data_IF_673053154033
#
_entry.id   IF_673053154033
#
_cell.length_a   1.000
_cell.length_b   1.000
_cell.length_c   1.000
_cell.angle_alpha   90.00
_cell.angle_beta   90.00
_cell.angle_gamma   90.00
#
_symmetry.space_group_name_H-M   'P 1'
#
loop_
_entity.id
_entity.type
_entity.pdbx_description
1 polymer ?
#
# COMPACT_ATOMS: atom_id res chain seq x y z
N UNK A 1 -15.85 25.90 16.35
CA UNK A 1 -15.02 25.27 17.33
C UNK A 1 -13.95 23.88 17.69
N UNK A 2 -13.68 23.44 16.35
CA UNK A 2 -13.21 21.95 16.81
C UNK A 2 -11.79 22.18 16.57
N UNK A 3 -10.94 23.45 16.20
CA UNK A 3 -9.86 23.47 15.80
C UNK A 3 -8.75 23.49 16.72
N UNK A 4 -9.23 24.08 18.19
CA UNK A 4 -8.67 24.38 19.29
C UNK A 4 -8.10 23.44 20.25
N UNK A 5 -8.13 21.74 20.12
CA UNK A 5 -7.97 20.79 20.83
C UNK A 5 -7.18 19.77 19.94
N UNK A 6 -7.19 20.47 18.55
CA UNK A 6 -5.81 19.67 17.85
C UNK A 6 -4.48 19.59 18.07
N UNK A 7 -3.90 18.18 18.41
CA UNK A 7 -2.63 17.96 18.86
C UNK A 7 -2.05 18.17 17.46
N UNK A 8 -0.94 19.09 18.01
CA UNK A 8 0.34 18.91 16.34
C UNK A 8 1.39 17.52 16.65
N UNK A 9 0.97 16.81 15.93
CA UNK A 9 1.92 15.59 15.35
C UNK A 9 2.99 15.89 14.37
N UNK A 10 3.77 15.07 14.24
CA UNK A 10 4.91 14.69 13.58
C UNK A 10 4.39 13.79 12.42
N UNK A 11 4.59 13.91 11.25
CA UNK A 11 4.38 13.28 10.12
C UNK A 11 5.66 13.19 9.24
N UNK A 12 6.03 11.86 8.79
CA UNK A 12 6.86 11.11 7.94
C UNK A 12 6.35 11.68 6.53
N UNK A 13 7.34 11.95 5.79
CA UNK A 13 7.18 11.93 4.23
C UNK A 13 8.18 11.45 3.69
N UNK A 14 7.89 10.55 3.05
CA UNK A 14 8.50 9.45 1.45
C UNK A 14 8.54 10.34 0.11
N UNK A 15 9.69 9.68 -0.90
CA UNK A 15 10.07 9.61 -1.87
C UNK A 15 9.53 8.44 -2.19
N UNK A 16 8.74 8.31 -3.52
CA UNK A 16 8.56 6.70 -3.90
C UNK A 16 9.04 7.16 -5.80
N UNK A 17 10.41 6.77 -5.65
CA UNK A 17 11.40 6.77 -7.03
C UNK A 17 11.02 5.73 -7.65
N UNK A 18 10.93 5.68 -9.06
CA UNK A 18 10.59 4.76 -9.61
C UNK A 18 11.18 4.53 -11.10
N UNK A 19 11.63 3.64 -10.79
CA UNK A 19 12.98 3.26 -12.02
C UNK A 19 12.03 2.05 -12.75
N UNK A 20 11.99 2.74 -14.55
CA UNK A 20 11.66 1.57 -15.08
C UNK A 20 12.96 1.27 -15.95
N UNK A 21 12.71 -0.64 -16.09
CA UNK A 21 13.69 -1.09 -17.17
C UNK A 21 13.87 -0.69 -18.13
N UNK A 22 14.09 0.19 -18.79
CA UNK A 22 14.40 0.14 -20.15
C UNK A 22 15.29 -0.89 -21.02
N UNK A 23 15.58 -1.23 -21.88
CA UNK A 23 16.20 -1.90 -22.52
C UNK A 23 17.68 -1.73 -22.66
N UNK A 24 18.09 -0.66 -22.33
CA UNK A 24 19.73 -0.30 -22.21
C UNK A 24 20.21 -0.13 -20.52
N UNK A 25 21.35 -0.31 -20.83
CA UNK A 25 21.59 -0.80 -19.15
C UNK A 25 21.72 0.30 -17.98
N UNK A 26 20.79 2.00 -18.21
CA UNK A 26 20.87 2.71 -17.44
C UNK A 26 19.48 2.49 -16.98
N UNK A 27 19.22 2.49 -15.48
CA UNK A 27 18.20 2.53 -14.75
C UNK A 27 17.85 4.18 -14.51
N UNK A 28 17.37 4.49 -15.69
CA UNK A 28 16.96 6.19 -15.22
C UNK A 28 15.80 6.38 -14.21
N UNK A 29 16.09 7.22 -13.05
CA UNK A 29 14.57 7.26 -12.51
C UNK A 29 13.84 8.27 -13.37
N UNK A 30 12.50 7.80 -13.36
CA UNK A 30 11.56 8.63 -14.36
C UNK A 30 10.92 9.20 -13.82
N UNK A 31 10.11 8.93 -12.92
CA UNK A 31 8.98 10.10 -12.05
C UNK A 31 9.11 9.60 -10.24
N UNK A 32 9.26 10.78 -9.43
CA UNK A 32 9.30 10.58 -8.43
C UNK A 32 7.78 11.23 -7.57
N UNK A 33 7.38 10.22 -6.94
CA UNK A 33 6.17 10.41 -6.52
C UNK A 33 6.17 10.74 -5.02
N UNK A 34 5.50 11.39 -3.98
CA UNK A 34 5.66 11.51 -2.88
C UNK A 34 4.20 10.85 -1.62
N UNK A 35 4.85 9.87 -0.84
CA UNK A 35 4.15 9.37 0.01
C UNK A 35 3.80 9.63 1.19
N UNK A 36 2.37 9.91 2.13
CA UNK A 36 2.56 9.90 3.54
C UNK A 36 1.64 8.96 4.15
N UNK A 37 1.28 8.21 3.63
CA UNK A 37 0.55 7.07 3.98
C UNK A 37 0.86 5.40 3.66
N UNK A 38 0.63 5.53 2.62
CA UNK A 38 1.00 3.86 2.10
C UNK A 38 1.05 3.91 0.66
N UNK A 39 1.84 2.44 0.54
CA UNK A 39 2.04 2.55 -1.05
C UNK A 39 1.36 0.71 -1.04
N UNK A 40 0.81 0.27 -2.21
CA UNK A 40 0.09 -0.65 -2.22
C UNK A 40 0.50 -1.59 -3.45
N UNK A 41 1.35 -2.83 -3.86
CA UNK A 41 1.17 -3.21 -4.88
C UNK A 41 0.29 -4.65 -4.70
N UNK A 42 -0.17 -5.23 -6.10
CA UNK A 42 -1.35 -6.19 -5.84
C UNK A 42 -2.37 -6.17 -5.83
N UNK A 43 -3.69 -6.97 -5.05
CA UNK A 43 -4.64 -6.85 -5.16
C UNK A 43 -5.44 -5.88 -4.82
N UNK A 44 -5.06 -5.56 -3.97
CA UNK A 44 -5.80 -3.95 -3.05
C UNK A 44 -5.28 -2.75 -4.48
N UNK A 45 -4.40 -2.79 -4.42
CA UNK A 45 -4.00 -1.44 -6.08
C UNK A 45 -4.86 -2.09 -7.00
N UNK A 46 -5.04 -3.03 -7.59
CA UNK A 46 -6.15 -3.82 -8.38
C UNK A 46 -7.30 -2.92 -8.10
N UNK A 47 -8.50 -3.15 -7.02
CA UNK A 47 -9.79 -2.96 -6.86
C UNK A 47 -9.21 -1.15 -6.86
N UNK A 48 -9.10 -0.76 -6.19
CA UNK A 48 -8.36 0.91 -6.68
C UNK A 48 -8.55 1.15 -7.91
N UNK A 49 -7.91 0.48 -8.94
CA UNK A 49 -7.28 0.83 -10.40
C UNK A 49 -8.76 0.31 -11.11
N UNK A 50 -9.65 -0.40 -10.65
CA UNK A 50 -10.59 -0.83 -11.15
C UNK A 50 -12.13 0.41 -10.83
N UNK A 51 -11.71 0.54 -9.33
CA UNK A 51 -12.82 1.44 -9.04
C UNK A 51 -12.68 2.90 -9.92
N UNK A 52 -11.44 3.12 -10.00
CA UNK A 52 -11.13 4.31 -10.60
C UNK A 52 -11.13 4.41 -11.87
N UNK A 53 -10.65 3.58 -12.79
CA UNK A 53 -11.43 3.53 -14.16
C UNK A 53 -12.82 3.25 -14.65
N UNK A 54 -13.83 2.85 -13.78
CA UNK A 54 -14.89 2.74 -13.76
C UNK A 54 -15.44 4.36 -12.97
N UNK A 55 -15.02 5.12 -12.05
CA UNK A 55 -15.37 6.51 -12.48
C UNK A 55 -14.98 7.52 -13.38
N UNK A 56 -14.13 7.28 -14.08
CA UNK A 56 -13.95 7.97 -15.26
C UNK A 56 -14.58 7.35 -16.42
N UNK A 57 -14.73 6.00 -17.02
CA UNK A 57 -15.73 6.02 -17.73
C UNK A 57 -17.32 6.16 -17.24
N UNK A 58 -17.79 5.75 -16.00
CA UNK A 58 -18.96 6.28 -15.97
C UNK A 58 -19.31 7.50 -14.73
N UNK A 59 -18.85 8.36 -14.87
CA UNK A 59 -18.67 9.41 -13.68
C UNK A 59 -20.41 10.20 -13.08
N UNK A 60 -21.32 9.71 -14.17
CA UNK A 60 -22.11 9.69 -13.62
C UNK A 60 -23.31 8.63 -12.75
N UNK A 61 -22.35 7.68 -12.12
CA UNK A 61 -22.96 6.53 -11.06
C UNK A 61 -22.26 7.17 -9.64
N UNK A 62 -21.33 7.70 -9.64
CA UNK A 62 -20.21 8.36 -8.19
C UNK A 62 -20.86 10.34 -7.84
N UNK A 63 -22.51 9.38 -7.82
CA UNK A 63 -23.12 10.81 -7.55
C UNK A 63 -22.73 10.65 -6.09
N UNK A 64 -22.96 9.37 -5.28
CA UNK A 64 -23.22 9.58 -3.62
C UNK A 64 -22.02 8.99 -3.02
N UNK A 65 -21.87 8.74 -1.65
CA UNK A 65 -21.02 8.06 -1.16
C UNK A 65 -21.34 6.42 -0.53
N UNK A 66 -22.69 6.27 -0.88
CA UNK A 66 -22.97 5.40 -0.27
C UNK A 66 -22.76 4.16 -1.36
N UNK A 67 -22.91 5.04 -2.79
CA UNK A 67 -23.29 4.54 -4.37
C UNK A 67 -21.60 4.13 -4.59
N UNK A 68 -20.73 5.06 -4.02
CA UNK A 68 -19.02 4.48 -4.17
C UNK A 68 -18.31 3.60 -3.43
N UNK A 69 -19.41 3.36 -2.46
CA UNK A 69 -19.01 2.19 -1.37
C UNK A 69 -19.56 1.11 -1.95
N UNK A 70 -20.32 0.77 -2.70
CA UNK A 70 -21.36 -0.17 -3.47
C UNK A 70 -20.45 -0.29 -4.58
N UNK A 71 -20.16 0.30 -5.11
CA UNK A 71 -19.46 0.44 -6.57
C UNK A 71 -17.86 -0.41 -5.85
N UNK A 72 -17.18 0.40 -4.98
CA UNK A 72 -16.04 -0.26 -4.23
C UNK A 72 -16.09 -1.73 -3.64
N UNK A 73 -16.83 -2.35 -3.56
CA UNK A 73 -17.48 -3.34 -2.54
C UNK A 73 -17.75 -4.73 -4.29
N UNK A 74 -18.56 -4.23 -5.02
CA UNK A 74 -18.71 -4.64 -6.20
C UNK A 74 -17.26 -5.17 -7.15
N UNK A 75 -16.14 -4.24 -7.33
CA UNK A 75 -14.81 -4.33 -7.79
C UNK A 75 -14.01 -5.33 -6.63
N UNK A 76 -14.31 -5.03 -5.55
CA UNK A 76 -13.48 -6.10 -4.70
C UNK A 76 -14.23 -7.33 -4.84
N UNK A 77 -15.49 -7.88 -5.03
CA UNK A 77 -16.06 -9.14 -5.17
C UNK A 77 -15.56 -9.70 -6.70
N UNK A 78 -15.63 -8.79 -7.63
CA UNK A 78 -15.05 -9.60 -8.70
C UNK A 78 -13.65 -10.21 -8.54
N UNK A 79 -12.73 -9.29 -7.94
CA UNK A 79 -10.87 -9.74 -7.78
C UNK A 79 -11.36 -10.98 -6.48
N UNK A 80 -12.04 -10.70 -6.24
CA UNK A 80 -11.92 -12.28 -5.27
C UNK A 80 -12.24 -13.28 -6.00
N UNK A 81 -12.69 -13.47 -7.09
CA UNK A 81 -13.22 -14.63 -7.89
C UNK A 81 -12.33 -14.76 -9.21
N UNK A 82 -12.00 -13.53 -9.31
CA UNK A 82 -10.53 -13.30 -10.41
C UNK A 82 -9.33 -13.68 -10.10
N UNK A 83 -8.79 -13.53 -8.95
CA UNK A 83 -7.57 -13.60 -8.42
C UNK A 83 -6.27 -13.47 -9.18
N UNK A 84 -6.91 -12.19 -9.35
CA UNK A 84 -5.75 -11.65 -10.77
C UNK A 84 -4.39 -11.43 -10.48
N UNK A 85 -3.55 -11.37 -9.14
CA UNK A 85 -2.53 -11.00 -8.70
C UNK A 85 -2.21 -12.08 -7.64
N UNK A 86 -2.46 -13.24 -8.25
CA UNK A 86 -2.12 -14.68 -7.36
C UNK A 86 -0.87 -15.17 -7.96
N UNK A 87 -0.33 -14.66 -9.26
CA UNK A 87 1.05 -14.65 -9.14
C UNK A 87 2.26 -13.86 -8.47
N UNK A 88 1.71 -12.66 -7.78
CA UNK A 88 2.58 -11.45 -7.13
C UNK A 88 3.68 -12.19 -6.57
N UNK A 89 4.37 -13.49 -5.70
CA UNK A 89 5.66 -13.91 -5.50
C UNK A 89 6.04 -14.05 -6.66
N UNK A 90 5.85 -14.44 -7.85
CA UNK A 90 6.97 -14.80 -8.72
C UNK A 90 7.29 -13.11 -9.58
N UNK A 91 6.66 -12.35 -9.29
CA UNK A 91 6.55 -11.28 -9.69
C UNK A 91 7.22 -10.23 -9.29
N UNK A 92 7.00 -9.85 -7.70
CA UNK A 92 7.25 -8.71 -6.87
C UNK A 92 8.27 -9.57 -6.27
N UNK A 93 9.80 -8.98 -6.34
CA UNK A 93 10.53 -9.32 -5.17
C UNK A 93 10.64 -7.95 -4.29
N UNK A 94 11.57 -8.46 -2.94
CA UNK A 94 11.19 -7.05 -1.71
C UNK A 94 12.36 -6.98 -0.86
N UNK A 95 13.04 -5.71 -1.32
CA UNK A 95 14.42 -5.73 -0.50
C UNK A 95 14.19 -4.59 0.55
N UNK A 96 14.21 -4.87 1.90
CA UNK A 96 14.15 -4.06 2.91
C UNK A 96 15.57 -3.27 3.68
N UNK A 97 16.25 -2.55 3.69
CA UNK A 97 17.38 -1.99 4.13
C UNK A 97 18.69 -2.96 3.64
N UNK A 98 18.52 -2.74 2.17
CA UNK A 98 19.51 -4.03 1.50
C UNK A 98 19.35 -5.40 1.90
N UNK A 99 18.57 -5.92 2.46
CA UNK A 99 18.19 -7.18 2.71
C UNK A 99 16.65 -7.98 1.54
N UNK A 100 17.25 -8.92 1.19
CA UNK A 100 15.92 -9.53 0.42
C UNK A 100 15.29 -10.18 1.75
N UNK A 101 13.68 -9.88 1.18
CA UNK A 101 12.62 -10.54 2.39
C UNK A 101 11.79 -11.42 1.26
N UNK A 102 11.93 -12.40 1.99
CA UNK A 102 10.78 -13.56 1.28
C UNK A 102 9.69 -12.79 1.57
N UNK A 103 8.41 -12.86 0.30
CA UNK A 103 7.13 -12.64 0.11
C UNK A 103 6.27 -14.10 0.21
N UNK A 104 5.38 -14.42 1.08
CA UNK A 104 4.93 -15.50 1.07
C UNK A 104 4.25 -16.07 -0.19
N UNK A 105 4.35 -17.44 -0.84
CA UNK A 105 3.67 -17.56 -1.90
C UNK A 105 1.91 -17.58 -2.21
N UNK A 106 1.71 -18.00 -0.92
CA UNK A 106 -0.13 -17.49 -0.83
C UNK A 106 0.01 -15.63 -1.11
N UNK A 107 0.33 -14.54 -0.96
CA UNK A 107 0.40 -13.57 -0.94
C UNK A 107 -0.15 -12.30 -2.02
N UNK A 108 -0.85 -11.81 -2.25
CA UNK A 108 -1.89 -11.30 -3.29
C UNK A 108 -1.30 -9.39 -3.51
N UNK A 109 -1.18 -9.67 -2.87
CA UNK A 109 -0.74 -7.91 -2.43
C UNK A 109 0.66 -7.74 -1.21
N UNK A 110 1.35 -6.90 -1.42
CA UNK A 110 2.34 -6.40 -0.77
C UNK A 110 1.84 -4.69 -0.18
N UNK A 111 2.20 -4.33 1.04
CA UNK A 111 2.05 -2.97 1.40
C UNK A 111 2.71 -2.47 2.35
N UNK A 112 3.21 -1.45 1.89
CA UNK A 112 4.39 -0.63 2.72
C UNK A 112 3.78 1.14 3.55
N UNK A 113 3.69 0.98 4.70
CA UNK A 113 3.02 1.80 5.72
C UNK A 113 3.45 2.52 6.24
N UNK A 114 3.58 3.78 6.18
CA UNK A 114 3.74 4.71 7.61
C UNK A 114 2.86 5.13 8.76
N UNK A 115 1.21 4.83 8.47
CA UNK A 115 0.79 5.10 9.35
C UNK A 115 -0.15 4.16 10.00
N UNK A 116 -0.78 4.29 11.04
CA UNK A 116 -1.46 2.35 11.51
C UNK A 116 -3.16 2.51 10.94
N UNK A 117 -2.86 3.36 10.17
CA UNK A 117 -4.51 2.96 9.70
C UNK A 117 -4.59 2.71 7.62
N UNK A 118 -5.32 1.83 7.46
CA UNK A 118 -5.28 1.47 6.01
C UNK A 118 -6.93 1.45 5.58
N UNK A 119 -7.06 1.46 4.47
CA UNK A 119 -8.83 1.17 4.15
C UNK A 119 -10.09 1.62 4.73
N UNK A 120 -9.62 3.45 4.91
CA UNK A 120 -10.79 3.93 5.50
C UNK A 120 -10.85 3.74 7.40
N UNK A 121 -9.17 3.41 7.78
CA UNK A 121 -9.77 3.03 9.54
C UNK A 121 -9.07 1.78 9.83
N UNK A 122 -8.87 0.79 9.39
CA UNK A 122 -8.61 -0.26 9.32
C UNK A 122 -6.86 -0.63 10.05
N UNK A 123 -6.69 -0.92 10.99
CA UNK A 123 -5.64 -1.19 11.89
C UNK A 123 -5.42 -2.42 11.17
N UNK A 124 -4.58 -2.53 11.06
CA UNK A 124 -4.38 -3.91 9.65
C UNK A 124 -3.41 -5.50 10.40
N UNK A 125 -2.70 -4.88 11.60
CA UNK A 125 -2.46 -6.38 12.53
C UNK A 125 -2.59 -5.68 14.02
N UNK A 126 -3.01 -4.85 14.25
CA UNK A 126 -3.08 -4.22 15.72
C UNK A 126 -1.97 -3.98 16.32
N UNK A 127 -1.37 -2.49 16.37
CA UNK A 127 0.37 -1.84 16.54
C UNK A 127 0.13 -2.06 18.37
N UNK A 128 0.20 -3.20 18.49
CA UNK A 128 0.61 -3.99 20.32
C UNK A 128 1.98 -4.52 20.13
N UNK A 129 2.13 -5.23 22.14
CA UNK A 129 3.22 -5.69 21.81
C UNK A 129 3.29 -6.89 22.14
N UNK A 130 1.63 -8.06 21.52
CA UNK A 130 1.41 -8.86 21.72
C UNK A 130 1.71 -9.86 20.34
N UNK A 131 2.68 -9.51 19.49
CA UNK A 131 3.05 -10.52 18.81
C UNK A 131 4.07 -11.13 18.29
N UNK A 132 4.37 -12.27 18.04
CA UNK A 132 5.12 -13.11 18.13
C UNK A 132 6.65 -13.13 16.92
N UNK A 133 6.56 -11.94 17.24
CA UNK A 133 7.75 -10.92 15.63
C UNK A 133 8.57 -10.08 16.44
N UNK A 134 9.98 -10.33 15.87
CA UNK A 134 10.96 -9.07 16.80
C UNK A 134 10.79 -7.51 16.07
N UNK A 135 9.69 -7.11 15.60
CA UNK A 135 9.55 -5.85 15.00
C UNK A 135 8.57 -4.62 15.83
N UNK A 136 9.05 -3.40 15.80
CA UNK A 136 9.12 -2.66 16.59
C UNK A 136 7.37 -2.21 16.69
N UNK A 137 7.20 -1.11 17.56
CA UNK A 137 5.26 -0.44 17.20
C UNK A 137 5.86 0.37 16.30
N UNK A 138 4.54 0.41 15.68
CA UNK A 138 4.36 0.76 14.26
C UNK A 138 4.35 2.37 14.48
N UNK A 139 4.61 3.57 14.27
CA UNK A 139 5.18 5.22 14.27
C UNK A 139 5.54 5.68 12.94
N UNK A 140 4.14 7.10 12.98
CA UNK A 140 4.14 7.77 11.55
C UNK A 140 5.63 8.87 11.43
N UNK A 141 6.29 8.33 12.65
CA UNK A 141 7.34 9.94 12.50
C UNK A 141 8.78 9.08 13.58
N UNK A 142 8.93 8.29 13.02
CA UNK A 142 10.27 7.49 13.31
C UNK A 142 11.40 7.25 12.63
N UNK A 143 10.82 7.34 11.24
CA UNK A 143 10.96 7.73 9.96
C UNK A 143 11.55 6.05 9.53
N UNK A 144 10.64 5.02 9.90
CA UNK A 144 10.16 3.66 9.42
C UNK A 144 9.34 3.56 8.73
N UNK A 145 9.28 2.28 7.88
CA UNK A 145 8.27 2.07 6.83
C UNK A 145 7.59 0.48 7.87
N UNK A 146 6.16 0.00 7.79
CA UNK A 146 6.37 -1.27 7.84
C UNK A 146 5.65 -2.17 6.44
N UNK A 147 6.07 -3.13 6.18
CA UNK A 147 5.79 -3.70 5.23
C UNK A 147 5.19 -4.83 5.91
N UNK A 148 3.92 -5.49 4.99
CA UNK A 148 2.86 -6.56 4.89
C UNK A 148 2.58 -6.82 3.99
N UNK A 149 1.96 -8.20 4.12
CA UNK A 149 1.57 -8.90 2.92
C UNK A 149 -0.11 -9.07 3.07
N UNK A 150 -0.83 -9.17 1.85
CA UNK A 150 -2.21 -10.25 2.48
C UNK A 150 -2.11 -10.74 1.47
N UNK A 151 -3.51 -11.95 1.87
CA UNK A 151 -3.62 -13.25 0.15
C UNK A 151 -4.70 -12.66 -0.38
N UNK A 152 -4.99 -11.60 -0.68
CA UNK A 152 -6.10 -11.61 -1.65
C UNK A 152 -7.36 -10.79 -1.49
N UNK A 153 -8.15 -11.13 -1.96
CA UNK A 153 -9.59 -9.61 -1.35
C UNK A 153 -10.51 -10.28 -0.67
N UNK A 154 -10.34 -11.73 -0.38
CA UNK A 154 -11.07 -11.96 0.59
C UNK A 154 -10.55 -11.96 2.29
N UNK A 155 -9.21 -11.74 2.48
CA UNK A 155 -8.38 -11.77 3.43
C UNK A 155 -8.64 -9.81 3.54
N UNK A 156 -8.61 -9.09 2.71
CA UNK A 156 -9.26 -7.55 3.43
C UNK A 156 -10.56 -7.70 3.41
N UNK A 157 -11.73 -8.38 2.95
CA UNK A 157 -12.68 -8.49 3.66
C UNK A 157 -12.98 -8.74 5.20
N UNK A 158 -11.97 -9.82 5.48
CA UNK A 158 -11.83 -10.19 6.94
C UNK A 158 -11.17 -9.13 7.98
N UNK A 159 -10.23 -8.73 7.26
CA UNK A 159 -9.12 -7.11 7.74
C UNK A 159 -10.27 -6.07 8.61
N UNK A 160 -10.90 -6.15 7.28
CA UNK A 160 -12.40 -4.94 7.13
C UNK A 160 -13.02 -5.39 8.93
N UNK A 161 -13.61 -5.95 9.11
CA UNK A 161 -14.07 -6.76 9.97
C UNK A 161 -13.50 -7.07 11.37
N UNK A 162 -12.05 -7.12 10.96
CA UNK A 162 -11.57 -7.51 12.43
C UNK A 162 -11.62 -8.85 12.73
N UNK A 163 -11.76 -10.10 11.80
CA UNK A 163 -11.70 -11.22 11.83
C UNK A 163 -10.26 -12.03 11.37
N UNK A 164 -9.23 -11.47 10.79
CA UNK A 164 -8.20 -11.80 10.27
C UNK A 164 -6.99 -10.53 10.91
N UNK A 165 -5.68 -10.14 10.46
CA UNK A 165 -4.61 -9.51 10.43
C UNK A 165 -3.93 -10.05 9.46
N UNK A 166 -3.33 -8.61 8.94
CA UNK A 166 -2.27 -8.81 7.47
C UNK A 166 -0.68 -9.57 8.57
N UNK A 167 -0.11 -10.17 7.20
CA UNK A 167 1.18 -10.35 7.52
C UNK A 167 2.70 -9.74 7.89
N UNK A 168 3.11 -9.52 8.78
CA UNK A 168 4.19 -8.00 8.57
C UNK A 168 5.51 -9.25 8.41
N UNK A 169 6.05 -8.41 7.38
CA UNK A 169 7.08 -9.19 6.58
C UNK A 169 8.41 -8.63 6.65
N UNK A 170 8.39 -6.92 7.36
CA UNK A 170 9.69 -6.12 7.63
C UNK A 170 9.08 -4.72 8.20
N UNK A 171 10.20 -4.28 8.56
CA UNK A 171 10.06 -3.02 9.41
C UNK A 171 11.22 -2.51 8.73
N UNK A 172 11.78 -1.39 8.28
CA UNK A 172 12.98 -0.94 7.47
C UNK A 172 12.75 0.74 7.09
N UNK A 173 14.07 1.65 6.61
CA UNK A 173 14.12 2.77 6.52
C UNK A 173 13.89 3.10 4.65
N UNK A 174 14.60 2.22 4.04
CA UNK A 174 14.97 2.08 3.00
C UNK A 174 13.48 0.72 2.21
N UNK A 175 12.94 0.67 1.36
CA UNK A 175 12.00 -0.11 0.96
C UNK A 175 12.15 -0.31 -0.62
N UNK A 176 12.81 -1.13 -1.01
CA UNK A 176 12.44 -1.39 -2.43
C UNK A 176 11.81 -2.66 -3.15
N UNK A 177 10.54 -2.38 -4.19
CA UNK A 177 9.71 -3.16 -4.52
C UNK A 177 10.74 -3.96 -5.96
N UNK A 178 11.18 -4.82 -6.50
CA UNK A 178 11.50 -4.98 -8.05
C UNK A 178 10.25 -5.47 -8.77
N UNK A 179 9.34 -5.16 -9.30
CA UNK A 179 8.54 -5.89 -10.43
C UNK A 179 9.04 -6.09 -11.91
N UNK A 180 9.17 -7.29 -12.04
CA UNK A 180 9.46 -8.05 -13.02
C UNK A 180 8.47 -8.26 -14.62
N UNK A 181 6.96 -7.79 -13.72
CA UNK A 181 6.29 -7.85 -14.87
C UNK A 181 5.37 -6.34 -14.77
N UNK A 182 4.54 -6.63 -15.37
CA UNK A 182 3.04 -5.09 -15.40
C UNK A 182 2.43 -5.34 -13.98
N UNK A 183 2.43 -4.56 -13.13
CA UNK A 183 1.51 -4.98 -11.94
C UNK A 183 1.11 -3.51 -11.65
N UNK A 184 -0.57 -3.39 -10.83
CA UNK A 184 -1.30 -2.66 -10.51
C UNK A 184 -0.47 -1.78 -8.79
N UNK A 185 -0.63 -0.90 -8.75
CA UNK A 185 -0.09 -0.04 -7.90
C UNK A 185 -0.60 1.14 -7.64
N UNK A 186 -0.50 1.38 -6.16
CA UNK A 186 -1.26 2.77 -5.84
C UNK A 186 -0.59 3.32 -4.73
N UNK A 187 -0.47 4.66 -4.89
CA UNK A 187 0.26 5.48 -3.74
C UNK A 187 -0.88 6.34 -3.26
N UNK A 188 -1.17 6.69 -1.76
CA UNK A 188 -2.09 7.58 -1.20
C UNK A 188 -3.32 7.61 -1.65
N UNK A 189 -3.52 6.43 -2.43
CA UNK A 189 -5.32 6.17 -2.75
C UNK A 189 -4.80 6.80 -4.61
N UNK A 190 -4.08 6.98 -5.47
CA UNK A 190 -4.05 7.36 -6.09
C UNK A 190 -3.37 5.80 -7.45
N UNK A 191 -4.14 5.32 -7.93
CA UNK A 191 -3.75 4.14 -8.58
C UNK A 191 -3.49 4.25 -10.34
N UNK A 192 -2.20 3.23 -10.72
CA UNK A 192 -1.65 2.97 -11.79
C UNK A 192 -1.25 1.59 -12.17
N UNK A 193 -1.33 1.25 -13.46
CA UNK A 193 -0.33 0.30 -13.53
C UNK A 193 1.24 0.30 -14.05
N UNK A 194 1.56 -0.22 -12.77
CA UNK A 194 3.64 0.28 -13.21
C UNK A 194 4.04 -0.94 -13.86
N UNK A 195 4.61 -0.61 -15.04
CA UNK A 195 5.75 -1.41 -16.02
C UNK A 195 6.90 -2.10 -14.76
N UNK A 196 7.41 -3.16 -15.50
CA UNK A 196 8.48 -3.84 -15.05
C UNK A 196 9.76 -2.73 -14.72
N UNK A 197 10.35 -2.67 -13.46
CA UNK A 197 11.29 -1.79 -12.66
C UNK A 197 11.43 -1.58 -11.41
N UNK A 198 11.82 -0.51 -10.20
CA UNK A 198 11.91 -0.83 -8.82
C UNK A 198 11.35 0.88 -8.55
N UNK A 199 10.40 0.35 -7.52
CA UNK A 199 10.08 1.61 -6.70
C UNK A 199 11.14 1.93 -5.27
N UNK A 200 11.23 2.41 -5.28
CA UNK A 200 12.29 3.17 -4.51
C UNK A 200 11.42 3.69 -3.27
N UNK A 201 11.68 3.18 -2.28
CA UNK A 201 10.92 4.30 -0.90
C UNK A 201 11.64 4.74 -0.01
N UNK A 202 11.77 5.83 0.19
CA UNK A 202 12.90 6.78 1.22
C UNK A 202 12.69 8.03 2.04
N UNK A 203 12.65 8.10 3.36
CA UNK A 203 12.80 8.96 3.79
C UNK A 203 12.98 10.49 3.22
N UNK A 204 12.17 11.18 3.17
CA UNK A 204 12.22 12.91 2.45
C UNK A 204 12.44 13.79 3.24
N UNK A 205 11.50 13.65 4.48
CA UNK A 205 11.42 14.78 5.58
C UNK A 205 10.46 14.43 6.65
N UNK A 206 9.99 15.63 7.30
CA UNK A 206 8.77 15.23 8.06
C UNK A 206 8.15 16.75 8.13
N UNK A 207 7.25 16.85 8.37
CA UNK A 207 5.85 17.72 8.85
C UNK A 207 4.85 17.70 9.70
N UNK A 208 4.62 18.73 10.12
CA UNK A 208 3.29 18.84 11.69
C UNK A 208 1.90 18.61 10.70
N UNK A 209 1.82 17.79 11.62
CA UNK A 209 0.36 17.61 11.04
C UNK A 209 -1.10 17.40 12.51
N UNK A 210 -2.01 17.83 12.16
CA UNK A 210 -3.20 18.13 13.03
C UNK A 210 -3.43 17.22 13.47
N UNK A 211 -3.64 16.02 14.12
CA UNK A 211 -4.43 15.08 14.82
C UNK A 211 -5.52 15.68 16.14
N UNK A 212 -6.52 14.97 15.45
CA UNK A 212 -7.81 15.33 15.86
C UNK A 212 -8.09 13.98 17.07
#
# INVERSE_FOLDING_TARGET
NDVDHAAVTVLDRWNVAIKEKNGAEDQCTKQVKFMTNYIGVGCDAKVAYDFHTTREEKPDKFCSQFVNKLIYAREGAKDIMDRSCSDLPWHVSLEVDGKNVEIPEDAEGVIVLNIPSYMGGVDLWQNDNEHDDDFGLQSMHDKMLEVVCISGTWHLGKLQVGLSRAHRLAQGKVIRLHLHSSFPVQVDGEPWIQPPGCLEISHRGQVLYLSR
#
